data_IF_284733799523
#
_entry.id   IF_284733799523
#
_cell.length_a   1.000
_cell.length_b   1.000
_cell.length_c   1.000
_cell.angle_alpha   90.00
_cell.angle_beta   90.00
_cell.angle_gamma   90.00
#
_symmetry.space_group_name_H-M   'P 1'
#
loop_
_entity.id
_entity.type
_entity.pdbx_description
1 polymer ?
#
# COMPACT_ATOMS: atom_id res chain seq x y z
N UNK A 1 -3.83 -11.30 21.60
CA UNK A 1 -4.72 -10.32 21.51
C UNK A 1 -6.02 -10.57 22.29
N UNK A 2 -6.71 -9.88 22.70
CA UNK A 2 -8.10 -9.48 23.77
C UNK A 2 -9.11 -10.14 23.19
N UNK A 3 -9.21 -11.06 22.30
CA UNK A 3 -10.66 -11.40 21.09
C UNK A 3 -11.66 -10.02 21.36
N UNK A 4 -11.11 -8.90 21.32
CA UNK A 4 -12.26 -7.75 21.61
C UNK A 4 -12.70 -7.73 20.16
N UNK A 5 -14.03 -7.74 19.78
CA UNK A 5 -14.76 -7.47 18.64
C UNK A 5 -14.81 -5.96 18.67
N UNK A 6 -14.09 -5.40 17.17
CA UNK A 6 -14.65 -3.89 17.15
C UNK A 6 -15.40 -3.66 15.91
N UNK A 7 -16.46 -2.75 15.80
CA UNK A 7 -17.26 -2.18 14.90
C UNK A 7 -16.00 -1.82 13.66
N UNK A 8 -16.14 -2.15 12.23
CA UNK A 8 -15.63 -1.79 11.34
C UNK A 8 -15.61 -0.36 10.96
N UNK A 9 -14.45 0.62 11.53
CA UNK A 9 -14.40 1.85 10.74
C UNK A 9 -15.31 2.47 9.92
N UNK A 10 -16.68 2.49 9.57
CA UNK A 10 -17.16 2.86 8.58
C UNK A 10 -17.16 4.38 8.18
N UNK A 11 -17.02 4.54 6.83
CA UNK A 11 -16.98 5.83 5.88
C UNK A 11 -18.90 6.34 6.43
N UNK A 12 -18.89 7.58 6.20
CA UNK A 12 -20.65 8.39 6.65
C UNK A 12 -20.11 9.05 6.21
N UNK A 13 -21.85 9.61 6.01
CA UNK A 13 -22.42 11.46 5.68
C UNK A 13 -21.71 11.66 4.09
N UNK A 14 -21.33 10.81 3.43
CA UNK A 14 -21.87 10.67 1.92
C UNK A 14 -22.49 11.70 1.10
N UNK A 15 -21.70 12.72 0.75
CA UNK A 15 -21.96 13.83 0.13
C UNK A 15 -21.31 14.26 -0.86
N UNK A 16 -22.40 15.35 -1.78
CA UNK A 16 -21.79 16.26 -2.84
C UNK A 16 -21.03 17.38 -2.21
N UNK A 17 -20.10 17.61 -2.65
CA UNK A 17 -19.65 19.01 -2.32
C UNK A 17 -19.07 19.99 -3.53
N UNK A 18 -19.87 21.03 -3.72
CA UNK A 18 -19.44 22.24 -4.79
C UNK A 18 -18.10 22.97 -4.64
N UNK A 19 -16.88 22.47 -5.10
CA UNK A 19 -15.56 23.35 -5.33
C UNK A 19 -15.05 23.68 -6.38
N UNK A 20 -14.02 24.65 -6.55
CA UNK A 20 -13.43 24.98 -7.60
C UNK A 20 -12.38 23.87 -8.25
N UNK A 21 -12.96 22.36 -8.44
CA UNK A 21 -11.96 21.65 -9.20
C UNK A 21 -12.80 21.85 -10.76
N UNK A 22 -12.27 21.17 -11.81
CA UNK A 22 -12.78 21.09 -13.05
C UNK A 22 -14.23 20.29 -13.08
N UNK A 23 -14.28 19.72 -12.51
CA UNK A 23 -15.72 18.73 -12.07
C UNK A 23 -16.86 19.88 -11.66
N UNK A 24 -16.01 20.83 -10.57
CA UNK A 24 -16.85 21.29 -9.81
C UNK A 24 -18.19 20.95 -8.62
N UNK A 25 -17.37 19.60 -8.38
CA UNK A 25 -18.08 18.96 -7.49
C UNK A 25 -17.36 17.76 -6.97
N UNK A 26 -16.88 17.22 -6.06
CA UNK A 26 -16.21 16.30 -5.41
C UNK A 26 -17.61 15.45 -4.25
N UNK A 27 -16.72 14.20 -4.29
CA UNK A 27 -17.91 12.89 -3.30
C UNK A 27 -16.98 13.28 -1.72
N UNK A 28 -17.37 13.66 -1.35
CA UNK A 28 -17.05 13.52 0.49
C UNK A 28 -17.51 12.39 1.34
N UNK A 29 -16.63 11.56 2.15
CA UNK A 29 -17.24 11.29 3.33
C UNK A 29 -16.52 11.16 4.55
N UNK A 30 -17.65 10.74 5.77
CA UNK A 30 -16.83 11.39 7.39
C UNK A 30 -16.33 9.99 7.61
N UNK A 31 -15.31 9.96 8.76
CA UNK A 31 -14.98 8.91 9.60
C UNK A 31 -15.96 9.05 10.81
N UNK A 32 -16.85 7.54 11.04
CA UNK A 32 -17.55 7.75 12.04
C UNK A 32 -16.98 7.18 13.45
N UNK A 33 -16.13 8.22 14.01
CA UNK A 33 -15.58 7.85 15.67
C UNK A 33 -16.85 6.88 16.48
N UNK A 34 -18.05 7.36 16.48
CA UNK A 34 -19.25 7.22 16.78
C UNK A 34 -19.48 5.25 16.78
N UNK A 35 -19.68 5.13 15.87
CA UNK A 35 -19.54 3.95 14.94
C UNK A 35 -18.45 2.81 14.84
N UNK A 36 -17.63 3.44 14.69
CA UNK A 36 -16.26 2.84 15.11
C UNK A 36 -16.50 2.18 16.53
N UNK A 37 -16.18 2.98 17.34
CA UNK A 37 -16.57 2.42 18.60
C UNK A 37 -17.64 1.40 19.15
N UNK A 38 -18.53 1.10 18.43
CA UNK A 38 -20.07 0.44 18.36
C UNK A 38 -19.70 -0.93 18.84
N UNK A 39 -20.25 -1.81 19.10
CA UNK A 39 -20.13 -3.48 19.80
C UNK A 39 -21.50 -3.85 18.88
N UNK A 40 -22.57 -3.11 18.45
CA UNK A 40 -23.70 -3.96 17.14
C UNK A 40 -24.95 -4.31 17.76
N UNK A 41 -25.34 -3.82 19.39
CA UNK A 41 -26.05 -3.85 20.07
C UNK A 41 -27.35 -2.57 20.23
N UNK A 42 -26.60 -1.21 19.24
CA UNK A 42 -26.91 -0.26 19.67
C UNK A 42 -27.85 0.38 18.83
N UNK A 43 -28.33 -0.44 17.58
CA UNK A 43 -29.24 -0.28 16.33
C UNK A 43 -30.22 -1.15 16.03
N UNK A 44 -31.36 -0.60 15.28
CA UNK A 44 -32.62 -1.59 14.85
C UNK A 44 -32.03 -1.89 13.23
N UNK A 45 -32.68 -2.52 12.75
CA UNK A 45 -32.91 -2.42 11.57
C UNK A 45 -33.29 -1.46 9.94
N UNK A 46 -32.81 -0.81 9.43
CA UNK A 46 -32.95 -0.09 9.38
C UNK A 46 -32.33 0.42 7.95
N UNK A 47 -33.22 1.37 6.93
CA UNK A 47 -32.48 1.44 5.59
C UNK A 47 -31.09 2.39 6.49
N UNK A 48 -30.02 1.67 5.13
CA UNK A 48 -28.85 2.56 5.68
C UNK A 48 -28.74 3.48 4.76
N UNK A 49 -28.55 4.77 5.05
CA UNK A 49 -28.81 6.04 3.96
C UNK A 49 -27.16 6.09 3.96
N UNK A 50 -26.35 6.17 5.02
CA UNK A 50 -24.94 6.89 4.97
C UNK A 50 -23.96 6.12 4.84
N UNK A 51 -23.79 4.58 4.37
CA UNK A 51 -22.75 4.04 3.83
C UNK A 51 -23.10 2.43 3.32
N UNK A 52 -22.22 1.72 2.75
CA UNK A 52 -22.11 0.50 2.21
C UNK A 52 -20.92 -0.42 2.70
N UNK A 53 -21.17 -1.64 3.58
CA UNK A 53 -19.74 -2.11 3.85
C UNK A 53 -19.81 -2.93 2.75
N UNK A 54 -18.40 -3.18 2.36
CA UNK A 54 -17.66 -3.74 1.44
C UNK A 54 -16.83 -4.87 1.54
N UNK A 55 -16.90 -5.17 2.47
CA UNK A 55 -16.55 -6.38 3.61
C UNK A 55 -17.16 -7.80 2.96
N UNK A 56 -18.80 -7.43 3.35
CA UNK A 56 -19.42 -8.88 3.41
C UNK A 56 -21.05 -8.05 3.50
N UNK A 57 -21.94 -8.33 2.64
CA UNK A 57 -23.18 -8.01 2.20
C UNK A 57 -23.95 -9.28 1.54
N UNK A 58 -25.30 -9.33 1.55
CA UNK A 58 -25.88 -10.08 0.23
C UNK A 58 -26.94 -9.52 -0.37
N UNK A 59 -26.97 -10.19 -1.34
CA UNK A 59 -27.52 -9.64 -2.32
C UNK A 59 -27.74 -10.63 -3.25
N UNK A 60 -29.16 -9.58 -4.03
CA UNK A 60 -30.08 -11.16 -5.18
C UNK A 60 -28.35 -11.35 -6.28
N UNK A 61 -28.34 -12.39 -7.11
CA UNK A 61 -27.26 -12.40 -7.68
C UNK A 61 -27.73 -12.16 -9.07
N UNK A 62 -29.10 -12.15 -9.08
CA UNK A 62 -29.12 -11.06 -10.69
C UNK A 62 -29.11 -9.80 -10.69
N UNK A 63 -28.50 -9.05 -9.62
CA UNK A 63 -28.30 -7.75 -9.41
C UNK A 63 -26.86 -7.07 -9.39
N UNK A 64 -25.65 -8.43 -8.99
CA UNK A 64 -24.06 -8.12 -8.94
C UNK A 64 -23.74 -7.67 -9.48
N UNK A 65 -23.82 -7.72 -11.04
CA UNK A 65 -22.95 -7.55 -12.12
C UNK A 65 -23.55 -5.66 -12.35
N UNK A 66 -24.50 -5.26 -11.70
CA UNK A 66 -25.01 -3.61 -11.57
C UNK A 66 -24.52 -3.02 -10.28
N UNK A 67 -24.09 -3.56 -9.75
CA UNK A 67 -23.39 -3.36 -7.86
C UNK A 67 -21.94 -3.55 -8.36
N UNK A 68 -21.51 -4.63 -8.44
CA UNK A 68 -20.08 -4.87 -8.59
C UNK A 68 -19.37 -4.57 -9.49
N UNK A 69 -18.61 -3.29 -9.90
CA UNK A 69 -18.07 -3.27 -10.96
C UNK A 69 -16.21 -3.36 -10.94
N UNK A 70 -16.25 -4.42 -11.36
CA UNK A 70 -14.94 -5.16 -11.56
C UNK A 70 -13.52 -3.40 -11.62
N UNK A 71 -14.12 -2.53 -12.54
CA UNK A 71 -13.02 -1.49 -12.88
C UNK A 71 -13.62 -0.35 -11.70
N UNK A 72 -14.26 -0.50 -11.03
CA UNK A 72 -14.25 0.26 -9.56
C UNK A 72 -13.74 -0.75 -8.16
N UNK A 73 -13.14 -1.87 -8.61
CA UNK A 73 -12.55 -2.34 -7.47
C UNK A 73 -11.53 -2.06 -7.12
N UNK A 74 -11.36 -1.28 -5.87
CA UNK A 74 -10.30 -1.10 -5.15
C UNK A 74 -10.40 0.27 -4.21
N UNK A 75 -10.29 0.55 -2.99
CA UNK A 75 -10.40 1.14 -1.80
C UNK A 75 -11.16 2.52 -2.04
N UNK A 76 -12.09 1.95 -2.93
CA UNK A 76 -13.39 3.49 -3.08
C UNK A 76 -14.46 2.73 -4.25
N UNK A 77 -14.40 1.50 -3.72
CA UNK A 77 -15.26 0.23 -4.24
C UNK A 77 -17.12 0.91 -3.86
N UNK A 78 -16.95 0.93 -2.06
CA UNK A 78 -18.41 1.32 -1.37
C UNK A 78 -18.82 2.54 -1.71
N UNK A 79 -17.89 3.50 -2.49
CA UNK A 79 -18.55 4.94 -3.06
C UNK A 79 -19.32 4.42 -4.15
N UNK A 80 -18.40 3.90 -5.27
CA UNK A 80 -19.51 3.24 -6.75
C UNK A 80 -20.48 1.83 -6.07
N UNK A 81 -20.78 1.62 -5.04
CA UNK A 81 -21.54 0.50 -5.00
C UNK A 81 -22.72 1.59 -4.71
N UNK A 82 -22.67 1.94 -3.73
CA UNK A 82 -24.15 2.88 -2.76
C UNK A 82 -24.38 3.86 -4.04
N UNK A 83 -23.63 4.47 -4.99
CA UNK A 83 -23.82 5.36 -6.19
C UNK A 83 -24.75 4.60 -7.15
N UNK A 84 -24.59 3.04 -7.30
CA UNK A 84 -24.99 2.28 -8.27
C UNK A 84 -26.53 1.71 -7.87
N UNK A 85 -26.59 1.32 -6.25
CA UNK A 85 -27.97 0.99 -5.78
C UNK A 85 -28.46 1.96 -5.79
N UNK A 86 -27.97 3.04 -5.67
CA UNK A 86 -29.06 4.21 -5.72
C UNK A 86 -29.16 4.96 -7.03
N UNK A 87 -29.01 4.59 -8.14
CA UNK A 87 -28.66 4.78 -9.73
C UNK A 87 -30.00 3.56 -9.74
N UNK A 88 -30.12 2.76 -9.25
CA UNK A 88 -31.36 1.59 -9.05
C UNK A 88 -32.41 1.85 -8.45
N UNK A 89 -32.49 2.89 -7.94
CA UNK A 89 -34.17 2.87 -6.81
C UNK A 89 -33.71 2.22 -5.90
N UNK A 90 -32.41 1.51 -5.24
CA UNK A 90 -32.29 0.48 -4.33
C UNK A 90 -32.02 0.94 -2.89
N UNK A 91 -32.28 -0.19 -2.09
CA UNK A 91 -31.70 0.11 -0.49
C UNK A 91 -30.48 -0.49 0.14
N UNK A 92 -30.52 0.14 1.15
CA UNK A 92 -29.55 -0.72 1.70
C UNK A 92 -30.25 -1.03 2.73
N UNK A 93 -29.97 -2.16 3.65
CA UNK A 93 -30.75 -2.35 4.96
C UNK A 93 -29.24 -2.64 5.73
N UNK A 94 -29.17 -1.92 7.23
CA UNK A 94 -28.52 -2.78 8.17
C UNK A 94 -28.76 -3.64 9.16
N UNK A 95 -28.18 -4.98 8.71
CA UNK A 95 -29.36 -6.12 9.39
C UNK A 95 -28.61 -6.40 11.17
N UNK A 96 -28.42 -5.85 12.27
CA UNK A 96 -27.91 -5.98 13.65
C UNK A 96 -27.71 -7.42 14.21
N UNK A 97 -28.56 -8.34 13.62
CA UNK A 97 -28.95 -9.57 13.65
C UNK A 97 -28.29 -10.75 12.66
N UNK A 98 -27.85 -10.00 11.69
CA UNK A 98 -26.58 -11.11 11.15
C UNK A 98 -25.16 -10.47 11.11
N UNK A 99 -24.17 -11.27 11.52
CA UNK A 99 -22.38 -10.76 12.38
C UNK A 99 -21.80 -11.70 11.39
N UNK A 100 -21.06 -10.92 10.35
CA UNK A 100 -20.08 -11.62 10.20
C UNK A 100 -18.99 -10.91 10.78
N UNK A 101 -17.21 -11.95 11.43
CA UNK A 101 -16.21 -11.69 11.65
C UNK A 101 -15.49 -11.56 10.69
N UNK A 102 -14.02 -10.75 10.34
CA UNK A 102 -13.48 -10.75 9.49
C UNK A 102 -12.10 -10.84 10.18
N UNK A 103 -11.21 -11.76 9.99
CA UNK A 103 -10.08 -12.05 11.03
C UNK A 103 -8.58 -11.54 10.50
N UNK A 104 -8.12 -10.57 10.55
CA UNK A 104 -6.70 -9.92 9.21
C UNK A 104 -5.55 -10.79 10.34
N UNK A 105 -6.14 -11.49 10.90
CA UNK A 105 -4.81 -12.39 11.42
C UNK A 105 -4.39 -13.53 10.73
N UNK A 106 -4.78 -14.04 9.50
CA UNK A 106 -4.76 -15.23 8.56
C UNK A 106 -3.55 -14.60 7.50
N UNK A 107 -2.66 -13.21 7.25
CA UNK A 107 -2.38 -12.52 6.68
C UNK A 107 -0.76 -13.54 6.51
N UNK A 108 -0.24 -14.29 5.29
CA UNK A 108 0.60 -15.00 4.94
C UNK A 108 1.61 -14.38 3.68
N UNK A 109 2.78 -14.71 3.74
CA UNK A 109 3.68 -14.71 2.45
C UNK A 109 2.97 -14.85 0.86
N UNK A 110 1.96 -15.99 0.97
CA UNK A 110 0.73 -15.78 -0.58
C UNK A 110 0.12 -14.56 -0.82
N UNK A 111 -0.33 -14.29 0.37
CA UNK A 111 -1.34 -13.02 0.52
C UNK A 111 -0.23 -11.62 -0.18
N UNK A 112 1.67 -11.25 0.18
CA UNK A 112 2.04 -10.14 -0.19
C UNK A 112 2.20 -9.74 -1.53
N UNK A 113 1.71 -10.74 -2.65
CA UNK A 113 1.99 -10.17 -4.04
C UNK A 113 0.98 -9.56 -4.63
N UNK A 114 -0.53 -10.32 -4.14
CA UNK A 114 -2.03 -9.45 -4.32
C UNK A 114 -1.83 -8.28 -3.67
N UNK A 115 -1.25 -8.28 -2.29
CA UNK A 115 -1.92 -7.19 -1.64
C UNK A 115 -0.81 -5.81 -1.99
N UNK A 116 0.30 -6.15 -2.33
CA UNK A 116 1.32 -5.19 -2.92
C UNK A 116 0.45 -4.78 -4.30
N UNK A 117 -0.29 -5.08 -5.36
CA UNK A 117 -0.48 -5.28 -6.51
C UNK A 117 -1.86 -4.09 -6.09
N UNK A 118 -2.64 -4.91 -5.20
CA UNK A 118 -4.00 -4.32 -5.48
C UNK A 118 -4.04 -2.78 -4.31
N UNK A 119 -2.85 -2.90 -3.34
CA UNK A 119 -2.66 -1.33 -3.06
C UNK A 119 -1.65 -0.91 -3.37
N UNK A 120 -1.49 -0.85 -4.75
CA UNK A 120 -0.21 0.30 -5.22
C UNK A 120 -1.30 1.35 -5.76
N UNK A 121 -0.31 2.28 -5.73
CA UNK A 121 -0.99 3.75 -6.21
C UNK A 121 -1.37 3.45 -7.73
N UNK A 122 -0.61 2.63 -8.72
CA UNK A 122 -1.55 2.95 -9.79
C UNK A 122 -2.53 2.18 -10.06
N UNK A 123 -3.18 1.20 -9.08
CA UNK A 123 -4.41 0.43 -9.05
C UNK A 123 -5.46 1.70 -8.45
N UNK A 124 -5.08 2.24 -7.58
CA UNK A 124 -5.49 2.99 -6.33
C UNK A 124 -5.82 4.44 -7.62
N UNK A 125 -4.75 4.92 -8.19
CA UNK A 125 -5.61 5.99 -8.94
C UNK A 125 -6.18 6.01 -10.10
N UNK A 126 -6.05 4.25 -11.04
CA UNK A 126 -6.49 3.98 -11.83
C UNK A 126 -7.97 3.93 -11.61
N UNK A 127 -8.24 3.15 -10.30
CA UNK A 127 -9.56 3.44 -9.94
C UNK A 127 -10.19 4.27 -9.77
N UNK A 128 -9.62 5.31 -9.02
CA UNK A 128 -10.53 6.73 -8.79
C UNK A 128 -10.50 7.29 -10.53
N UNK A 129 -9.53 7.69 -11.45
CA UNK A 129 -9.71 8.33 -12.40
C UNK A 129 -10.92 7.41 -13.24
N UNK A 130 -11.19 5.99 -13.30
CA UNK A 130 -12.43 5.51 -13.95
C UNK A 130 -13.95 5.87 -12.61
N UNK A 131 -13.90 6.13 -11.41
CA UNK A 131 -14.55 6.34 -11.02
C UNK A 131 -15.14 8.30 -11.42
N UNK A 132 -14.26 8.85 -11.14
CA UNK A 132 -14.85 10.12 -11.61
C UNK A 132 -15.10 10.39 -12.91
N UNK A 133 -14.31 9.60 -13.81
CA UNK A 133 -14.78 9.43 -15.85
C UNK A 133 -16.47 8.52 -15.59
N UNK A 134 -16.52 7.88 -14.74
CA UNK A 134 -18.01 7.02 -14.24
C UNK A 134 -18.89 8.03 -13.99
N UNK A 135 -18.86 8.74 -12.66
CA UNK A 135 -20.26 9.51 -12.36
C UNK A 135 -19.57 11.11 -12.60
N UNK A 136 -18.66 11.74 -13.12
CA UNK A 136 -18.72 12.97 -13.40
C UNK A 136 -18.39 13.95 -11.93
N UNK A 137 -17.53 13.41 -11.29
CA UNK A 137 -17.43 14.06 -9.89
C UNK A 137 -16.23 13.42 -9.13
N UNK A 138 -15.38 14.68 -8.80
CA UNK A 138 -14.04 14.32 -8.18
C UNK A 138 -14.08 13.12 -6.65
N UNK A 139 -13.24 12.65 -6.54
CA UNK A 139 -12.86 11.48 -5.31
C UNK A 139 -11.74 11.87 -4.74
N UNK A 140 -11.63 11.90 -3.68
CA UNK A 140 -10.84 12.56 -2.50
C UNK A 140 -9.31 11.69 -2.99
N UNK A 141 -7.97 12.02 -2.71
CA UNK A 141 -6.73 11.25 -2.82
C UNK A 141 -6.43 10.95 -1.24
N UNK A 142 -7.05 10.32 -0.63
CA UNK A 142 -6.58 9.59 0.54
C UNK A 142 -5.39 9.93 0.95
N UNK A 143 -4.94 8.98 -0.09
CA UNK A 143 -3.38 7.91 0.38
C UNK A 143 -3.84 6.67 1.23
N UNK A 144 -4.62 6.54 1.31
CA UNK A 144 -5.55 5.14 2.28
C UNK A 144 -5.00 4.31 2.09
N UNK A 145 -4.70 4.04 0.73
CA UNK A 145 -4.23 2.99 0.39
C UNK A 145 -2.94 2.39 0.70
N UNK A 146 -1.94 3.57 0.62
CA UNK A 146 -0.28 3.81 1.06
C UNK A 146 -0.42 3.35 2.44
N UNK A 147 -1.23 3.86 3.49
CA UNK A 147 -1.32 3.81 4.94
C UNK A 147 -2.05 2.34 5.12
N UNK A 148 -2.97 2.08 4.33
CA UNK A 148 -3.36 0.42 4.78
C UNK A 148 -2.24 -0.71 4.59
N UNK A 149 -1.51 -0.40 2.99
CA UNK A 149 -0.11 -1.14 2.50
C UNK A 149 0.83 -1.46 3.74
N UNK A 150 1.41 -0.19 4.28
CA UNK A 150 2.22 0.04 5.42
C UNK A 150 1.70 -1.28 6.69
N UNK A 151 0.66 -0.60 7.09
CA UNK A 151 0.52 -0.77 8.55
C UNK A 151 -0.32 -2.54 8.52
N UNK A 152 -0.34 -3.41 7.73
CA UNK A 152 -0.47 -4.84 7.19
C UNK A 152 1.55 -5.42 7.11
N UNK A 153 1.82 -4.99 6.22
CA UNK A 153 2.87 -5.48 5.99
C UNK A 153 3.94 -5.19 6.96
N UNK A 154 4.38 -4.39 7.31
CA UNK A 154 5.19 -3.96 8.42
C UNK A 154 5.00 -4.81 9.36
N UNK A 155 4.42 -5.84 10.02
CA UNK A 155 3.94 -6.51 10.87
C UNK A 155 4.54 -7.83 10.60
N UNK A 156 5.24 -8.23 9.27
CA UNK A 156 5.49 -9.16 8.81
C UNK A 156 7.01 -9.67 8.66
N UNK A 157 7.65 -10.30 8.91
CA UNK A 157 8.98 -10.89 8.66
C UNK A 157 9.14 -12.36 8.05
N UNK A 158 9.04 -12.94 6.95
CA UNK A 158 9.71 -14.16 6.85
C UNK A 158 11.19 -14.31 6.63
N UNK A 159 11.63 -15.38 6.83
CA UNK A 159 13.22 -15.89 6.95
C UNK A 159 13.73 -17.55 6.57
N UNK A 160 14.46 -17.60 5.71
CA UNK A 160 14.69 -18.79 5.34
C UNK A 160 15.41 -20.16 6.80
N UNK A 161 15.88 -19.53 7.45
CA UNK A 161 16.10 -20.15 8.41
C UNK A 161 14.65 -20.33 9.51
N UNK A 162 13.78 -20.38 9.40
CA UNK A 162 12.62 -20.29 9.93
C UNK A 162 12.44 -19.71 11.62
N UNK A 163 13.04 -18.26 11.31
CA UNK A 163 12.97 -17.87 13.33
C UNK A 163 11.39 -17.58 13.48
N UNK A 164 11.25 -17.68 14.66
CA UNK A 164 9.65 -16.87 14.64
C UNK A 164 9.54 -16.06 14.60
N UNK A 165 7.86 -15.46 14.15
CA UNK A 165 8.18 -14.24 14.03
C UNK A 165 7.64 -13.57 15.78
N UNK A 166 7.79 -12.43 15.74
CA UNK A 166 7.28 -11.90 16.74
C UNK A 166 5.44 -12.02 17.26
N UNK A 167 4.99 -12.83 17.76
CA UNK A 167 3.34 -13.24 17.86
C UNK A 167 3.14 -14.96 17.80
N UNK A 168 3.94 -15.70 17.52
CA UNK A 168 3.75 -17.23 17.78
C UNK A 168 4.01 -18.20 16.72
N UNK A 169 3.67 -17.31 15.27
CA UNK A 169 3.10 -18.21 14.17
C UNK A 169 4.35 -18.28 13.79
N UNK A 170 5.40 -19.15 12.74
CA UNK A 170 6.65 -19.65 12.07
C UNK A 170 6.01 -19.12 10.69
N UNK A 171 6.59 -18.01 10.69
CA UNK A 171 6.33 -17.13 8.91
C UNK A 171 7.68 -17.95 8.16
N UNK A 172 7.37 -18.88 8.01
CA UNK A 172 8.19 -19.23 6.42
C UNK A 172 8.57 -18.77 5.68
N UNK A 173 9.52 -18.53 5.06
CA UNK A 173 9.90 -18.14 3.52
C UNK A 173 8.96 -19.49 2.71
N UNK A 174 8.88 -19.16 1.49
CA UNK A 174 8.79 -20.38 0.62
C UNK A 174 9.58 -20.61 -0.10
N UNK A 175 9.51 -22.24 -0.78
CA UNK A 175 10.72 -22.80 -0.78
C UNK A 175 10.66 -23.00 -2.25
N UNK A 176 9.60 -22.82 -3.23
CA UNK A 176 9.46 -22.40 -4.88
C UNK A 176 10.52 -21.32 -5.22
N UNK A 177 11.04 -20.89 -5.71
CA UNK A 177 12.06 -20.27 -6.45
C UNK A 177 10.81 -19.31 -7.17
N UNK A 178 9.65 -19.54 -8.01
CA UNK A 178 8.91 -18.59 -8.35
C UNK A 178 7.57 -18.23 -7.23
N UNK A 179 7.61 -18.90 -5.72
CA UNK A 179 6.54 -17.55 -4.90
C UNK A 179 8.10 -16.54 -4.36
N UNK A 180 9.49 -17.14 -3.79
CA UNK A 180 10.21 -16.41 -4.12
C UNK A 180 10.35 -14.94 -4.73
N UNK A 181 10.53 -15.05 -5.88
CA UNK A 181 10.35 -14.29 -6.83
C UNK A 181 9.22 -13.33 -6.97
N UNK A 182 7.98 -13.49 -6.58
CA UNK A 182 6.79 -13.54 -6.37
C UNK A 182 7.04 -12.15 -5.32
N UNK A 183 7.44 -12.59 -4.05
CA UNK A 183 8.00 -12.16 -3.27
C UNK A 183 9.10 -10.69 -3.81
N UNK A 184 9.51 -10.90 -4.27
CA UNK A 184 11.20 -10.14 -4.67
C UNK A 184 10.52 -8.79 -5.70
N UNK A 185 9.51 -9.12 -6.64
CA UNK A 185 8.90 -8.46 -7.65
C UNK A 185 7.90 -7.37 -7.02
N UNK A 186 6.98 -8.04 -5.58
CA UNK A 186 6.01 -7.65 -5.12
C UNK A 186 6.52 -6.49 -4.17
N UNK A 187 8.52 -6.72 -2.92
CA UNK A 187 8.94 -5.75 -2.76
C UNK A 187 9.05 -4.60 -3.56
N UNK A 188 9.06 -4.38 -4.69
CA UNK A 188 9.87 -3.43 -6.01
C UNK A 188 8.28 -2.78 -6.18
N UNK A 189 6.98 -3.96 -6.03
CA UNK A 189 6.08 -2.66 -6.49
C UNK A 189 5.69 -2.23 -4.98
N UNK A 190 5.69 -2.79 -3.46
CA UNK A 190 5.49 -2.08 -2.40
C UNK A 190 6.20 -0.46 -2.49
N UNK A 191 7.80 -0.63 -2.88
CA UNK A 191 8.03 0.85 -2.94
C UNK A 191 7.57 1.71 -3.43
N UNK A 192 7.12 1.50 -4.92
CA UNK A 192 6.23 2.33 -5.37
C UNK A 192 6.28 2.08 -7.22
N UNK A 193 7.37 1.06 -7.38
CA UNK A 193 7.12 0.68 -8.73
C UNK A 193 6.18 -0.07 -9.15
N UNK A 194 6.28 -0.09 -10.69
CA UNK A 194 4.96 -0.50 -11.44
C UNK A 194 4.81 -0.58 -12.82
N UNK A 195 6.28 -1.19 -13.44
CA UNK A 195 6.47 -1.42 -14.37
C UNK A 195 8.29 -2.52 -14.15
N UNK A 196 8.14 -3.43 -15.70
CA UNK A 196 9.50 -4.45 -15.19
C UNK A 196 9.70 -4.78 -16.40
N UNK A 197 10.96 -3.99 -17.06
CA UNK A 197 11.63 -4.46 -18.59
C UNK A 197 12.73 -5.43 -18.01
N UNK A 198 12.55 -6.46 -19.13
CA UNK A 198 13.53 -7.83 -19.22
C UNK A 198 13.58 -8.03 -20.31
N UNK A 199 14.59 -7.50 -21.22
CA UNK A 199 15.22 -8.19 -22.31
C UNK A 199 14.89 -7.26 -23.68
N UNK A 200 14.64 -5.87 -22.80
CA UNK A 200 13.92 -5.05 -23.94
C UNK A 200 12.86 -4.63 -23.67
N UNK A 201 12.21 -6.14 -23.09
CA UNK A 201 10.10 -6.11 -22.95
C UNK A 201 9.80 -5.54 -21.70
N UNK A 202 8.70 -4.66 -21.57
CA UNK A 202 8.05 -4.71 -20.34
C UNK A 202 6.67 -5.31 -20.19
N UNK A 203 6.79 -5.01 -19.16
CA UNK A 203 5.87 -5.56 -18.36
C UNK A 203 5.07 -5.22 -17.37
N UNK A 204 3.96 -5.28 -16.87
CA UNK A 204 2.93 -4.53 -15.31
C UNK A 204 3.44 -5.93 -14.74
N UNK A 205 3.41 -5.43 -13.24
CA UNK A 205 2.91 -6.72 -12.37
C UNK A 205 2.21 -7.95 -12.60
N UNK A 206 0.91 -7.92 -12.95
CA UNK A 206 0.58 -9.10 -12.92
C UNK A 206 0.99 -10.10 -13.86
N UNK A 207 1.30 -9.56 -15.47
CA UNK A 207 2.02 -9.86 -16.08
C UNK A 207 3.07 -11.29 -16.19
N UNK A 208 3.69 -10.28 -15.24
CA UNK A 208 5.07 -10.63 -14.28
C UNK A 208 4.57 -12.32 -13.46
N UNK A 209 3.69 -12.26 -12.73
CA UNK A 209 3.26 -12.85 -12.05
C UNK A 209 2.61 -14.20 -12.36
N UNK A 210 2.10 -13.76 -13.89
CA UNK A 210 1.05 -14.75 -15.05
C UNK A 210 2.56 -15.61 -15.48
N UNK A 211 3.71 -14.62 -15.84
CA UNK A 211 5.07 -16.02 -16.48
C UNK A 211 5.53 -16.20 -15.17
N UNK A 212 5.81 -15.95 -13.95
CA UNK A 212 6.56 -16.83 -12.91
C UNK A 212 5.54 -18.35 -12.76
N UNK A 213 4.26 -17.81 -13.14
CA UNK A 213 3.49 -19.61 -12.67
C UNK A 213 3.15 -20.17 -14.14
N UNK A 214 3.67 -19.71 -14.96
CA UNK A 214 4.29 -20.50 -16.30
C UNK A 214 5.62 -20.81 -16.69
N UNK A 215 6.42 -20.63 -14.84
CA UNK A 215 7.44 -21.37 -15.39
C UNK A 215 8.63 -20.08 -16.19
N UNK A 216 8.54 -19.33 -16.34
CA UNK A 216 9.39 -18.31 -17.09
C UNK A 216 10.13 -17.54 -15.81
N UNK A 217 11.44 -17.29 -15.94
CA UNK A 217 12.33 -16.53 -15.20
C UNK A 217 13.10 -15.92 -15.78
N UNK A 218 13.89 -14.13 -14.92
CA UNK A 218 14.31 -13.29 -15.50
C UNK A 218 15.48 -13.88 -16.27
N UNK A 219 16.52 -13.75 -17.54
CA UNK A 219 17.36 -13.88 -17.29
C UNK A 219 18.87 -13.13 -17.44
N UNK A 220 18.35 -11.70 -17.23
CA UNK A 220 19.35 -10.87 -17.26
C UNK A 220 18.48 -9.77 -16.00
N UNK A 221 19.26 -8.76 -15.58
CA UNK A 221 18.66 -7.38 -14.87
C UNK A 221 17.45 -7.09 -14.70
N UNK A 222 16.94 -6.81 -13.83
CA UNK A 222 14.90 -6.82 -14.29
C UNK A 222 15.17 -5.26 -13.83
N UNK A 223 15.27 -3.90 -14.88
CA UNK A 223 14.97 -2.71 -14.56
C UNK A 223 13.50 -2.76 -13.86
N UNK A 224 12.90 -1.85 -12.64
CA UNK A 224 11.73 -1.53 -13.06
C UNK A 224 12.02 -0.19 -12.54
N UNK A 225 10.45 0.18 -12.92
CA UNK A 225 10.23 1.78 -13.54
C UNK A 225 8.93 2.00 -12.60
N UNK A 226 7.90 3.68 -12.28
CA UNK A 226 7.53 4.13 -12.12
C UNK A 226 7.25 4.41 -13.27
N UNK A 227 5.79 4.50 -13.87
CA UNK A 227 4.70 4.82 -14.92
C UNK A 227 4.12 5.39 -14.13
N UNK A 228 3.39 6.54 -14.80
CA UNK A 228 2.48 7.87 -14.03
C UNK A 228 1.08 7.48 -14.93
N UNK A 229 1.48 7.22 -16.39
CA UNK A 229 0.74 7.38 -17.51
C UNK A 229 -0.29 6.43 -17.43
N UNK A 230 -2.10 6.50 -17.41
CA UNK A 230 -3.00 5.42 -17.42
C UNK A 230 -3.39 5.56 -18.84
N UNK A 231 -4.47 4.30 -19.25
CA UNK A 231 -5.10 3.97 -20.11
C UNK A 231 -6.32 5.49 -20.10
N UNK A 232 -6.76 6.09 -21.28
CA UNK A 232 -8.04 6.68 -21.51
C UNK A 232 -8.97 5.77 -20.99
N UNK A 233 -10.06 6.68 -20.08
CA UNK A 233 -11.68 5.85 -19.80
C UNK A 233 -12.09 6.87 -20.35
N UNK A 234 -13.22 5.36 -21.02
CA UNK A 234 -14.07 5.91 -22.06
C UNK A 234 -15.80 5.35 -21.29
N UNK A 235 -15.71 4.70 -20.49
CA UNK A 235 -17.20 4.51 -19.60
C UNK A 235 -17.53 5.72 -18.80
N UNK A 236 -18.62 6.13 -18.91
CA UNK A 236 -19.35 6.65 -18.13
C UNK A 236 -20.78 6.47 -17.33
N UNK A 237 -21.45 7.10 -16.48
CA UNK A 237 -22.46 6.95 -16.08
C UNK A 237 -23.43 6.56 -16.15
N UNK A 238 -24.53 5.51 -16.34
CA UNK A 238 -25.44 5.29 -16.80
C UNK A 238 -26.88 6.11 -17.57
N UNK A 239 -27.14 6.43 -18.50
CA UNK A 239 -27.78 8.20 -18.95
C UNK A 239 -28.85 7.98 -18.65
N UNK A 240 -29.61 7.47 -17.09
CA UNK A 240 -30.71 7.66 -17.01
C UNK A 240 -31.09 8.37 -15.39
N UNK A 241 -28.95 8.37 -14.64
CA UNK A 241 -28.61 9.09 -13.69
C UNK A 241 -28.42 11.11 -14.72
N UNK A 242 -29.19 11.78 -14.20
CA UNK A 242 -29.34 13.00 -15.33
C UNK A 242 -28.65 14.10 -14.07
N UNK A 243 -28.93 13.91 -13.02
CA UNK A 243 -28.18 14.42 -11.96
C UNK A 243 -27.58 13.97 -10.58
N UNK A 244 -26.56 13.92 -10.03
CA UNK A 244 -26.13 13.28 -9.13
C UNK A 244 -26.46 13.78 -7.65
N UNK A 245 -27.10 14.67 -7.12
CA UNK A 245 -27.94 15.02 -6.13
C UNK A 245 -29.69 14.11 -6.19
N UNK A 246 -29.55 13.03 -7.41
CA UNK A 246 -30.52 11.94 -7.10
C UNK A 246 -29.83 10.89 -7.13
N UNK A 247 -28.73 10.66 -6.27
CA UNK A 247 -27.97 9.72 -5.63
C UNK A 247 -27.04 10.19 -4.30
N UNK A 248 -26.66 11.54 -4.15
CA UNK A 248 -25.91 11.94 -2.86
C UNK A 248 -26.48 13.20 -2.63
N UNK A 249 -26.82 13.70 -1.72
CA UNK A 249 -27.66 14.85 -1.22
C UNK A 249 -25.71 15.99 -1.41
N UNK A 250 -26.04 17.40 -1.38
CA UNK A 250 -25.21 18.52 -1.33
C UNK A 250 -25.01 18.41 0.23
N UNK A 251 -23.63 18.75 0.52
CA UNK A 251 -23.72 19.10 1.78
C UNK A 251 -22.23 20.29 2.18
N UNK A 252 -22.15 20.50 3.16
CA UNK A 252 -20.52 21.49 3.14
C UNK A 252 -19.49 20.92 3.82
N UNK A 253 -18.21 21.18 3.09
CA UNK A 253 -16.57 20.29 2.98
C UNK A 253 -16.99 20.70 4.81
N UNK A 254 -16.46 19.58 5.33
CA UNK A 254 -15.89 19.61 6.65
C UNK A 254 -14.49 19.82 6.72
N UNK A 255 -13.78 20.30 7.65
CA UNK A 255 -12.00 20.78 7.16
C UNK A 255 -11.43 19.78 7.58
N UNK A 256 -11.65 18.71 8.06
CA UNK A 256 -10.96 17.18 8.21
C UNK A 256 -11.23 16.14 7.11
N UNK A 257 -10.95 16.18 5.95
CA UNK A 257 -10.31 15.23 5.27
C UNK A 257 -9.36 15.65 4.48
N UNK A 258 -8.67 14.52 4.47
CA UNK A 258 -6.41 14.91 4.26
C UNK A 258 -6.41 13.86 2.87
N UNK A 259 -6.40 15.15 2.04
CA UNK A 259 -6.43 14.77 0.47
C UNK A 259 -4.78 14.98 0.99
N UNK A 260 -4.41 14.24 0.06
CA UNK A 260 -2.60 14.07 -0.12
C UNK A 260 -2.93 14.97 -1.67
N UNK A 261 -2.24 16.09 -1.62
CA UNK A 261 -1.67 16.83 -2.62
C UNK A 261 -1.66 16.37 -3.81
N UNK A 262 -0.47 15.69 -3.72
CA UNK A 262 0.14 14.57 -5.03
C UNK A 262 -0.45 13.30 -5.16
N UNK A 263 -0.76 13.50 -6.65
CA UNK A 263 -1.12 11.96 -6.70
C UNK A 263 -0.26 11.04 -6.14
N UNK A 264 1.14 10.80 -6.72
CA UNK A 264 1.86 9.50 -6.14
C UNK A 264 3.04 10.09 -5.34
N UNK A 265 2.89 9.14 -4.08
CA UNK A 265 3.92 9.45 -3.24
C UNK A 265 5.71 9.45 -3.81
N UNK A 266 6.34 10.27 -3.37
CA UNK A 266 7.84 10.05 -3.02
C UNK A 266 8.37 9.60 -2.84
N UNK A 267 9.39 8.47 -3.11
CA UNK A 267 10.34 7.55 -2.30
C UNK A 267 11.40 7.20 -2.54
N UNK A 268 12.16 6.74 -1.69
CA UNK A 268 13.86 5.79 -1.59
C UNK A 268 13.70 4.82 -1.54
N UNK A 269 14.84 4.29 -2.54
CA UNK A 269 15.65 2.62 -2.11
C UNK A 269 17.08 2.51 -2.10
N UNK A 270 17.59 1.98 -0.93
CA UNK A 270 18.70 1.85 -0.72
C UNK A 270 19.44 0.23 -1.11
N UNK A 271 20.50 0.24 -1.67
CA UNK A 271 20.89 -1.13 -2.18
C UNK A 271 22.45 -0.90 -1.09
N UNK A 272 22.41 -2.41 -0.61
CA UNK A 272 23.42 -2.81 -0.07
C UNK A 272 24.26 -3.82 -0.63
N UNK A 273 25.46 -4.31 -0.46
CA UNK A 273 25.72 -5.70 -1.80
C UNK A 273 26.90 -5.68 -0.42
N UNK A 274 26.64 -7.26 -0.08
CA UNK A 274 27.70 -7.80 0.78
C UNK A 274 28.38 -9.17 0.03
N UNK A 275 29.47 -9.48 0.81
CA UNK A 275 30.63 -11.24 -0.09
C UNK A 275 29.48 -11.89 0.76
N UNK A 276 28.75 -12.05 1.67
CA UNK A 276 28.08 -12.94 2.39
C UNK A 276 26.44 -12.33 3.32
N UNK A 277 25.77 -13.60 3.12
CA UNK A 277 23.76 -13.03 3.55
C UNK A 277 24.11 -12.96 5.13
N UNK A 278 24.68 -13.90 6.11
CA UNK A 278 25.18 -13.77 7.18
C UNK A 278 24.94 -12.61 8.23
N UNK A 279 25.57 -11.58 7.93
CA UNK A 279 25.69 -10.82 9.17
C UNK A 279 24.34 -10.01 8.02
N UNK A 280 23.39 -9.89 7.29
CA UNK A 280 22.70 -9.39 6.97
C UNK A 280 21.03 -10.47 7.40
N UNK A 281 21.03 -11.32 7.79
CA UNK A 281 19.84 -11.84 8.49
C UNK A 281 19.45 -11.60 9.83
N UNK A 282 20.39 -11.11 10.59
CA UNK A 282 19.93 -10.72 11.70
C UNK A 282 19.15 -9.47 11.93
N UNK A 283 19.58 -8.32 10.87
CA UNK A 283 19.79 -6.84 10.82
C UNK A 283 18.13 -6.50 10.32
N UNK A 284 18.04 -5.72 11.29
CA UNK A 284 16.73 -4.71 10.63
C UNK A 284 16.81 -3.81 10.02
N UNK A 285 17.60 -3.29 8.93
CA UNK A 285 17.97 -2.49 8.57
C UNK A 285 17.51 -3.48 6.70
N UNK A 286 17.16 -4.28 6.66
CA UNK A 286 16.74 -4.71 5.28
C UNK A 286 15.26 -5.60 5.00
N UNK A 287 15.20 -4.57 3.97
CA UNK A 287 13.52 -5.29 3.88
C UNK A 287 13.51 -6.60 2.92
N UNK A 288 14.58 -6.48 2.14
CA UNK A 288 14.84 -8.09 1.14
C UNK A 288 16.25 -8.18 1.81
N UNK A 289 16.48 -9.83 1.77
CA UNK A 289 17.97 -10.06 1.58
C UNK A 289 18.37 -11.17 0.76
N UNK A 290 18.69 -10.83 -0.44
CA UNK A 290 19.17 -12.08 -2.30
C UNK A 290 20.36 -12.68 -1.90
N UNK A 291 20.24 -13.68 -1.73
CA UNK A 291 21.77 -14.28 -2.16
C UNK A 291 21.60 -14.85 -3.73
N UNK A 292 22.80 -14.34 -4.14
CA UNK A 292 23.38 -14.44 -5.64
C UNK A 292 24.31 -15.36 -5.42
N UNK A 293 24.85 -15.49 -6.48
CA UNK A 293 26.16 -16.56 -6.35
C UNK A 293 27.67 -15.89 -6.26
N UNK A 294 27.41 -14.57 -6.39
CA UNK A 294 28.59 -13.44 -6.30
C UNK A 294 28.62 -13.28 -5.13
N UNK A 295 27.58 -13.12 -3.84
CA UNK A 295 27.28 -12.24 -2.80
C UNK A 295 25.83 -12.34 -2.19
N UNK A 296 25.70 -10.87 -1.76
CA UNK A 296 24.53 -10.72 -0.80
C UNK A 296 24.16 -9.65 -1.22
N UNK A 297 22.86 -9.13 -1.57
CA UNK A 297 22.40 -7.94 -1.53
C UNK A 297 21.17 -7.92 -0.41
N UNK A 298 21.36 -6.43 -0.42
CA UNK A 298 20.42 -6.49 0.48
C UNK A 298 19.39 -5.31 0.06
N UNK A 299 18.15 -5.15 0.06
CA UNK A 299 17.49 -4.07 -0.83
C UNK A 299 16.59 -3.01 0.63
N UNK A 300 16.26 -2.22 0.82
CA UNK A 300 15.85 -1.25 2.25
C UNK A 300 15.03 -0.15 1.28
N UNK A 301 13.43 -0.21 1.58
CA UNK A 301 12.50 0.52 1.49
C UNK A 301 12.65 1.33 2.45
N UNK A 302 13.01 2.73 1.49
CA UNK A 302 13.01 4.17 1.88
C UNK A 302 11.51 5.28 1.63
N UNK A 303 10.57 5.32 2.08
CA UNK A 303 9.48 6.25 1.93
C UNK A 303 10.14 7.25 2.82
N UNK A 304 9.16 8.09 1.81
CA UNK A 304 9.43 9.55 2.73
C UNK A 304 8.58 9.85 3.80
N UNK A 305 7.97 8.99 4.09
CA UNK A 305 7.28 8.89 5.94
C UNK A 305 7.95 7.38 6.33
N UNK A 306 7.59 7.66 7.85
CA UNK A 306 7.98 6.99 8.83
C UNK A 306 10.01 7.04 8.66
N UNK A 307 10.55 8.55 8.85
CA UNK A 307 11.67 8.73 9.05
C UNK A 307 12.32 8.82 10.22
N UNK A 308 11.45 8.44 11.08
CA UNK A 308 11.79 8.55 12.34
C UNK A 308 12.42 9.48 13.00
N UNK A 309 12.14 10.60 12.87
CA UNK A 309 12.39 12.16 13.32
C UNK A 309 11.80 12.36 14.90
N UNK A 310 12.92 13.27 15.61
CA UNK A 310 12.60 13.49 16.19
C UNK A 310 11.28 13.92 16.74
N UNK A 311 10.50 14.57 15.73
CA UNK A 311 9.20 15.19 15.91
C UNK A 311 7.87 14.17 15.86
N UNK A 312 8.27 12.90 14.76
CA UNK A 312 7.44 12.04 14.74
C UNK A 312 7.17 10.85 15.84
N UNK A 313 8.59 10.61 16.84
CA UNK A 313 9.08 10.33 17.84
C UNK A 313 7.74 10.73 19.21
N UNK A 314 7.78 12.07 19.14
CA UNK A 314 7.16 12.77 20.05
C UNK A 314 5.57 12.90 19.77
N UNK A 315 5.44 12.66 18.45
CA UNK A 315 3.68 12.63 18.10
C UNK A 315 3.17 11.44 18.36
N UNK A 316 4.33 10.27 18.34
CA UNK A 316 3.99 9.05 18.46
C UNK A 316 3.84 8.76 20.16
N UNK A 317 4.75 9.56 20.61
CA UNK A 317 5.02 9.65 22.58
C UNK A 317 3.55 9.69 22.79
N UNK A 318 3.24 11.28 22.65
CA UNK A 318 2.15 11.90 22.88
C UNK A 318 0.64 10.97 22.27
N UNK A 319 0.71 10.17 21.08
CA UNK A 319 -0.53 9.60 20.90
C UNK A 319 -0.89 8.43 21.90
N UNK A 320 0.03 7.51 22.12
CA UNK A 320 0.41 6.42 22.83
C UNK A 320 -0.36 7.02 24.20
N UNK A 321 0.60 8.09 24.85
CA UNK A 321 -0.24 8.86 26.24
C UNK A 321 -1.69 9.36 26.33
N UNK A 322 -2.33 9.21 24.64
CA UNK A 322 -3.76 9.55 24.74
C UNK A 322 -4.33 8.14 24.34
N UNK A 323 -3.62 7.26 23.82
CA UNK A 323 -4.32 5.79 23.19
C UNK A 323 -4.85 5.86 22.22
N UNK A 324 -4.30 6.97 21.57
CA UNK A 324 -4.84 6.99 19.93
C UNK A 324 -3.64 5.87 19.18
N UNK A 325 -4.58 4.65 17.96
CA UNK A 325 -3.77 3.92 17.92
C UNK A 325 -2.44 4.34 16.95
N UNK A 326 -1.43 3.72 16.59
CA UNK A 326 -0.13 3.82 16.21
C UNK A 326 -0.52 4.04 14.49
N UNK A 327 -1.39 3.68 14.21
CA UNK A 327 -2.12 4.08 12.38
C UNK A 327 -2.40 4.99 12.29
N UNK A 328 -3.11 6.19 13.23
CA UNK A 328 -3.17 7.05 13.24
C UNK A 328 -2.19 8.15 12.97
N UNK A 329 -0.87 7.65 13.45
CA UNK A 329 0.29 8.59 13.71
C UNK A 329 1.22 8.45 12.56
N UNK A 330 1.08 7.20 11.80
CA UNK A 330 1.66 6.65 10.14
C UNK A 330 0.82 7.13 9.00
N UNK A 331 -0.50 7.66 9.55
CA UNK A 331 -1.30 8.99 8.45
C UNK A 331 -0.89 10.12 8.37
N UNK A 332 -0.70 10.69 9.90
CA UNK A 332 -0.33 12.08 10.00
C UNK A 332 1.42 12.33 9.35
N UNK A 333 2.19 11.33 9.67
CA UNK A 333 3.63 11.06 9.12
C UNK A 333 3.21 11.55 7.71
N UNK A 334 2.28 10.35 6.97
CA UNK A 334 2.72 10.26 5.53
C UNK A 334 1.99 11.63 4.72
N UNK A 335 0.82 11.74 5.40
CA UNK A 335 0.58 13.58 4.76
C UNK A 335 1.39 14.55 5.09
N UNK A 336 2.00 14.59 6.33
CA UNK A 336 2.85 15.46 6.44
C UNK A 336 4.46 15.57 5.67
N UNK A 337 4.70 14.17 5.09
CA UNK A 337 5.59 13.78 3.85
C UNK A 337 5.51 13.76 3.19
N UNK A 338 4.52 14.38 2.47
CA UNK A 338 3.83 13.64 1.19
C UNK A 338 4.28 14.44 -0.11
N UNK A 339 4.70 15.61 0.09
CA UNK A 339 5.82 16.39 -0.41
C UNK A 339 6.97 16.75 -0.22
N UNK A 340 7.54 15.62 0.22
CA UNK A 340 9.03 15.96 0.42
C UNK A 340 9.46 14.92 -0.16
N UNK A 341 10.38 15.37 -1.41
CA UNK A 341 11.10 14.78 -1.98
C UNK A 341 11.85 13.61 -1.74
N UNK A 342 12.20 12.42 -2.51
CA UNK A 342 12.93 11.33 -2.09
C UNK A 342 14.27 11.64 -1.59
N UNK A 343 15.04 12.33 -2.72
CA UNK A 343 16.22 12.73 -2.91
C UNK A 343 16.51 13.69 -1.62
N UNK A 344 15.67 14.55 -1.40
CA UNK A 344 15.84 15.27 0.01
C UNK A 344 16.24 14.38 1.65
N UNK A 345 15.02 13.45 1.21
CA UNK A 345 14.52 12.31 2.10
C UNK A 345 15.99 11.56 3.10
N UNK A 346 16.83 11.01 1.58
CA UNK A 346 18.34 10.49 1.57
C UNK A 346 19.20 11.24 1.45
N UNK A 347 19.04 12.47 1.64
CA UNK A 347 20.32 13.38 1.34
C UNK A 347 21.58 12.90 2.79
N UNK A 348 20.80 12.72 3.93
CA UNK A 348 22.29 12.22 5.01
C UNK A 348 22.91 11.21 4.32
N UNK A 349 22.36 10.38 3.67
CA UNK A 349 22.71 8.58 3.11
C UNK A 349 23.81 8.85 2.35
N UNK A 350 24.09 10.08 1.24
CA UNK A 350 24.76 10.13 -0.04
C UNK A 350 26.25 10.53 0.41
N UNK A 351 26.79 10.94 1.08
CA UNK A 351 28.13 10.57 2.09
C UNK A 351 28.71 9.41 1.80
N UNK A 352 27.65 7.89 1.91
CA UNK A 352 27.76 6.67 2.27
C UNK A 352 28.04 6.24 0.81
N UNK A 353 27.38 6.35 -0.01
CA UNK A 353 27.31 5.67 -1.20
C UNK A 353 28.81 5.01 -2.06
N UNK A 354 29.10 4.10 -2.71
CA UNK A 354 29.90 3.82 -3.47
C UNK A 354 30.14 2.43 -3.78
N UNK A 355 31.31 1.64 -4.39
CA UNK A 355 30.97 0.63 -4.53
C UNK A 355 29.93 -0.75 -4.27
N UNK A 356 29.63 -1.08 -3.07
CA UNK A 356 29.04 -2.00 -2.40
C UNK A 356 27.49 -0.90 -1.52
N UNK A 357 27.36 -0.07 -1.34
CA UNK A 357 26.42 0.85 -1.25
C UNK A 357 25.60 2.21 -2.33
N UNK A 358 24.44 1.68 -2.54
CA UNK A 358 23.85 2.82 -3.71
C UNK A 358 22.61 3.13 -3.41
N UNK A 359 22.15 4.96 -3.54
CA UNK A 359 20.94 5.11 -3.54
C UNK A 359 20.00 5.18 -4.78
N UNK A 360 18.71 5.02 -4.99
CA UNK A 360 17.65 5.46 -5.70
C UNK A 360 16.42 6.24 -5.82
N UNK A 361 16.17 7.57 -5.62
CA UNK A 361 15.18 7.92 -5.34
C UNK A 361 14.08 8.33 -6.55
N UNK A 362 13.16 8.48 -5.93
CA UNK A 362 11.61 9.54 -7.01
C UNK A 362 10.73 9.97 -6.91
N UNK A 363 11.08 11.17 -6.89
CA UNK A 363 10.23 12.78 -6.56
C UNK A 363 9.63 12.83 -6.79
N UNK A 364 8.84 13.72 -5.97
CA UNK A 364 7.45 14.39 -6.53
C UNK A 364 7.69 15.09 -7.86
N UNK A 365 6.21 14.26 -8.83
CA UNK A 365 6.23 14.79 -10.34
C UNK A 365 7.28 13.87 -11.47
N UNK A 366 7.51 13.04 -10.33
CA UNK A 366 9.11 12.36 -11.30
C UNK A 366 8.12 11.26 -12.18
N UNK A 367 8.32 11.90 -13.62
CA UNK A 367 7.01 10.36 -13.86
C UNK A 367 8.16 9.13 -14.60
N UNK A 368 9.32 9.20 -14.59
CA UNK A 368 10.37 7.71 -15.14
C UNK A 368 11.40 8.09 -14.39
N UNK A 369 11.29 7.23 -13.17
CA UNK A 369 12.88 6.97 -11.66
C UNK A 369 12.85 5.29 -12.36
N UNK A 370 13.87 4.72 -11.77
CA UNK A 370 13.90 3.23 -12.02
C UNK A 370 15.59 2.59 -11.46
N UNK A 371 15.47 1.65 -11.16
CA UNK A 371 16.29 0.85 -10.39
C UNK A 371 16.28 -0.17 -11.05
N UNK A 372 17.80 -1.08 -10.87
CA UNK A 372 17.93 -2.68 -11.36
C UNK A 372 18.01 -3.62 -9.97
N UNK A 373 16.92 -4.79 -10.46
CA UNK A 373 17.87 -5.57 -9.65
C UNK A 373 17.71 -6.86 -10.31
N UNK A 374 18.46 -7.92 -9.95
CA UNK A 374 18.52 -9.59 -10.50
C UNK A 374 18.48 -10.20 -9.19
N UNK A 375 17.07 -11.39 -10.19
CA UNK A 375 16.86 -12.33 -9.15
C UNK A 375 16.44 -13.69 -10.27
N UNK A 376 17.88 -14.39 -10.22
CA UNK A 376 18.02 -15.69 -11.23
C UNK A 376 17.37 -16.77 -10.67
N UNK A 377 17.17 -17.92 -11.52
CA UNK A 377 17.51 -19.50 -10.82
C UNK A 377 18.17 -19.73 -9.96
N UNK A 378 19.11 -19.05 -9.84
CA UNK A 378 20.41 -19.47 -8.88
C UNK A 378 20.10 -18.48 -7.47
N UNK A 379 19.29 -17.12 -7.68
CA UNK A 379 19.15 -16.86 -6.73
C UNK A 379 18.07 -17.32 -5.54
N UNK A 380 18.36 -17.19 -4.18
CA UNK A 380 17.53 -17.22 -3.18
C UNK A 380 16.99 -16.00 -2.29
N UNK A 381 15.66 -16.16 -1.92
CA UNK A 381 15.61 -14.98 -0.99
C UNK A 381 15.81 -15.22 0.58
N UNK A 382 16.37 -14.94 0.96
CA UNK A 382 16.98 -14.74 2.72
C UNK A 382 15.97 -14.25 3.68
N UNK A 383 15.35 -13.33 3.11
CA UNK A 383 14.59 -12.36 3.96
C UNK A 383 14.08 -11.90 3.38
N UNK A 384 12.69 -11.22 3.39
CA UNK A 384 11.27 -10.25 3.35
C UNK A 384 10.95 -9.77 4.69
N UNK A 385 10.89 -8.68 4.92
CA UNK A 385 10.83 -7.74 5.73
C UNK A 385 9.93 -6.37 5.38
N UNK A 386 8.39 -6.63 5.92
CA UNK A 386 7.34 -5.43 5.06
C UNK A 386 7.82 -4.07 5.50
N UNK A 387 8.61 -3.99 6.91
CA UNK A 387 8.82 -2.67 7.94
C UNK A 387 9.56 -2.04 6.93
N UNK A 388 9.60 -0.57 6.57
CA UNK A 388 10.36 0.19 6.07
C UNK A 388 11.56 0.67 6.56
N UNK A 389 12.44 1.18 6.34
CA UNK A 389 13.72 1.61 6.57
C UNK A 389 13.65 2.60 7.25
N UNK A 390 14.35 3.05 8.59
CA UNK A 390 14.69 5.02 8.47
C UNK A 390 15.98 5.22 7.91
N UNK A 391 16.15 6.50 7.68
CA UNK A 391 17.97 7.13 7.67
C UNK A 391 18.50 6.37 8.21
N UNK A 392 18.35 6.44 9.55
CA UNK A 392 19.30 6.16 10.71
C UNK A 392 19.59 4.87 11.07
N UNK A 393 18.45 3.82 10.99
CA UNK A 393 18.37 2.53 10.52
C UNK A 393 19.59 2.33 9.25
N UNK A 394 19.33 2.83 8.64
CA UNK A 394 19.88 2.12 6.97
C UNK A 394 21.53 2.85 7.20
N UNK A 395 21.98 4.34 8.01
CA UNK A 395 23.28 4.58 8.20
C UNK A 395 24.36 3.56 9.29
N UNK A 396 23.02 3.01 10.30
CA UNK A 396 23.97 2.44 10.86
C UNK A 396 24.40 1.13 10.40
N UNK A 397 23.75 0.47 9.85
CA UNK A 397 23.13 -0.61 9.01
C UNK A 397 24.92 -0.61 8.45
N UNK A 398 24.86 0.10 7.19
CA UNK A 398 26.22 0.34 6.29
C UNK A 398 27.19 0.91 7.27
N UNK A 399 27.36 1.56 8.26
CA UNK A 399 28.50 2.19 9.12
C UNK A 399 29.06 0.48 9.87
N UNK A 400 28.00 -0.20 10.14
CA UNK A 400 29.03 -1.63 11.11
C UNK A 400 29.35 -2.53 9.72
N UNK A 401 28.45 -2.74 8.44
CA UNK A 401 29.24 -3.81 8.05
C UNK A 401 30.10 -3.25 7.21
N UNK A 402 30.65 -1.34 6.86
CA UNK A 402 31.79 -1.16 6.76
C UNK A 402 32.97 -1.60 7.07
N UNK A 403 32.88 -1.04 8.74
CA UNK A 403 33.84 -1.07 9.67
C UNK A 403 34.13 -2.84 9.81
N UNK A 404 33.24 -4.10 9.43
CA UNK A 404 33.41 -5.35 9.45
C UNK A 404 34.68 -5.54 7.99
N UNK A 405 34.15 -4.99 7.13
CA UNK A 405 34.84 -5.30 6.52
C UNK A 405 36.56 -5.18 6.14
N UNK A 406 36.56 -3.77 6.77
CA UNK A 406 38.16 -2.85 7.05
C UNK A 406 38.62 -4.28 7.96
N UNK A 407 37.98 -4.37 8.78
CA UNK A 407 38.97 -4.79 9.67
C UNK A 407 39.22 -7.11 8.95
N UNK A 408 38.39 -7.16 8.21
CA UNK A 408 38.62 -8.32 6.84
C UNK A 408 39.85 -7.81 6.21
N UNK A 409 40.37 -6.55 5.89
CA UNK A 409 41.22 -6.63 4.64
C UNK A 409 42.26 -6.30 5.46
N UNK A 410 42.78 -6.27 6.77
CA UNK A 410 43.86 -5.64 7.34
C UNK A 410 44.28 -7.06 8.07
N UNK A 411 43.32 -8.22 8.02
CA UNK A 411 44.00 -9.39 8.25
C UNK A 411 44.77 -10.70 7.42
#
# INVERSE_FOLDING_TARGET
MDGSLAAHATQTNLRLVKDNTELGVTVHHDHSLRRALNRGNDFKEAEQKEFVEDHGFLIQTDKISRVVDPAASFTLEYLDMIMSIRANNWKVLFVPSARLEFRITEFSWRDIPYFMYKRSEATAHGTRDYLIKKWGANFPNTGFWTYIKYTIVEQHVYRSDGVEAVGGERCLMPKLWKDQAALVFGFFQMVGYNRYTVGGKEFDFLSILSKLDGGWSPRSSVQTRRQLERPVITKTRPRYVKHLDELLPYGKAKRVEVGIEHEYLPFSIAKLTTASCEPLMDETGCGLVIEEKSGCVCWMNMPTFKSNSLFIRAIGRLAALIKIPSRVTTFVEMTMSSSRNGTEHVLPLRHLEGKSFSLATCNTHEEDCSSFFSFSKQSSLKVFRGAPNTVVDTADLVRRLGSRQLLKEEM
#
